data_IF_375533920111
#
_entry.id   IF_375533920111
#
_cell.length_a   1.000
_cell.length_b   1.000
_cell.length_c   1.000
_cell.angle_alpha   90.00
_cell.angle_beta   90.00
_cell.angle_gamma   90.00
#
_symmetry.space_group_name_H-M   'P 1'
#
loop_
_entity.id
_entity.type
_entity.pdbx_description
1 polymer ?
#
# COMPACT_ATOMS: atom_id res chain seq x y z
N UNK A 1 -6.81 5.03 -22.75
CA UNK A 1 -6.45 4.76 -22.04
C UNK A 1 -6.70 4.21 -20.38
N UNK A 2 -6.19 3.40 -20.42
CA UNK A 2 -7.06 2.69 -19.41
C UNK A 2 -6.50 3.46 -18.27
N UNK A 3 -6.10 3.19 -17.78
CA UNK A 3 -6.10 3.98 -16.83
C UNK A 3 -5.88 3.56 -15.57
N UNK A 4 -6.20 3.66 -15.14
CA UNK A 4 -5.57 3.34 -14.13
C UNK A 4 -5.32 2.64 -12.94
N UNK A 5 -6.37 1.33 -13.39
CA UNK A 5 -6.25 0.44 -12.24
C UNK A 5 -6.15 -0.45 -12.78
N UNK A 6 -6.07 -1.60 -12.66
CA UNK A 6 -5.50 -2.95 -12.53
C UNK A 6 -6.88 -3.46 -12.76
N UNK A 7 -7.78 -3.86 -13.76
CA UNK A 7 -9.30 -4.33 -13.88
C UNK A 7 -10.01 -3.36 -12.38
N UNK A 8 -10.02 -4.89 -11.72
CA UNK A 8 -10.98 -4.59 -10.31
C UNK A 8 -10.35 -3.96 -9.19
N UNK A 9 -9.43 -3.75 -9.20
CA UNK A 9 -7.99 -3.12 -8.30
C UNK A 9 -8.03 -1.52 -8.35
N UNK A 10 -7.99 -1.00 -7.30
CA UNK A 10 -8.11 0.93 -7.36
C UNK A 10 -6.36 0.82 -6.62
N UNK A 11 -5.73 0.35 -6.62
CA UNK A 11 -4.08 0.39 -6.36
C UNK A 11 -3.36 -0.73 -6.81
N UNK A 12 -2.27 -0.72 -7.34
CA UNK A 12 -1.10 -1.81 -7.77
C UNK A 12 -0.57 -2.37 -6.80
N UNK A 13 -0.88 -1.84 -5.51
CA UNK A 13 0.50 -2.01 -3.93
C UNK A 13 -0.27 -2.43 -3.42
N UNK A 14 -0.99 -2.92 -3.11
CA UNK A 14 -2.44 -3.86 -2.14
C UNK A 14 -1.49 -4.90 -1.84
N UNK A 15 -1.36 -5.90 -2.67
CA UNK A 15 -0.65 -7.43 -2.40
C UNK A 15 0.85 -7.07 -1.36
N UNK A 16 1.39 -5.71 -2.05
CA UNK A 16 2.61 -5.50 -1.55
C UNK A 16 2.66 -5.01 -0.23
N UNK A 17 1.84 -4.00 -0.13
CA UNK A 17 1.25 -3.56 1.58
C UNK A 17 1.08 -4.58 2.53
N UNK A 18 0.30 -5.57 2.19
CA UNK A 18 -0.17 -6.62 3.34
C UNK A 18 1.27 -7.30 3.21
N UNK A 19 1.91 -8.05 2.35
CA UNK A 19 3.43 -8.83 2.33
C UNK A 19 4.03 -8.27 3.51
N UNK A 20 4.24 -6.93 3.06
CA UNK A 20 5.29 -5.93 3.53
C UNK A 20 4.72 -6.11 5.53
N UNK A 21 3.51 -5.86 5.87
CA UNK A 21 2.70 -5.66 6.91
C UNK A 21 3.13 -7.20 7.81
N UNK A 22 2.85 -7.97 6.87
CA UNK A 22 2.64 -9.70 7.59
C UNK A 22 4.48 -9.60 7.67
N UNK A 23 5.33 -9.24 6.99
CA UNK A 23 6.76 -9.81 7.24
C UNK A 23 7.00 -8.65 8.72
N UNK A 24 6.29 -7.62 9.13
CA UNK A 24 6.96 -7.03 9.91
C UNK A 24 6.11 -7.56 11.26
N UNK A 25 5.35 -8.31 10.88
CA UNK A 25 4.13 -9.07 12.08
C UNK A 25 3.19 -7.96 12.92
N UNK A 26 2.68 -7.07 11.78
CA UNK A 26 1.93 -5.78 12.52
C UNK A 26 0.53 -7.01 11.86
N UNK A 27 -0.57 -6.25 12.95
CA UNK A 27 -1.85 -6.09 12.83
C UNK A 27 -2.24 -5.02 11.20
N UNK A 28 -3.56 -4.80 10.79
CA UNK A 28 -3.95 -3.88 9.90
C UNK A 28 -3.81 -2.88 10.67
N UNK A 29 -4.60 -2.87 12.49
CA UNK A 29 -4.64 -1.42 13.00
C UNK A 29 -3.43 -1.05 13.65
N UNK A 30 -2.32 -1.83 13.69
CA UNK A 30 -0.92 -1.63 14.20
C UNK A 30 -0.26 -0.66 13.22
N UNK A 31 -0.67 -1.25 11.75
CA UNK A 31 0.52 -0.56 10.65
C UNK A 31 -0.05 0.79 11.03
N UNK A 32 -1.45 0.79 11.02
CA UNK A 32 -2.43 2.04 10.77
C UNK A 32 -1.92 3.27 11.96
N UNK A 33 -1.68 2.58 12.91
CA UNK A 33 -1.05 3.65 14.13
C UNK A 33 0.18 4.06 13.78
N UNK A 34 0.90 2.99 13.19
CA UNK A 34 2.41 3.55 13.05
C UNK A 34 2.48 4.87 11.77
N UNK A 35 1.79 4.48 10.85
CA UNK A 35 1.25 5.62 9.75
C UNK A 35 0.90 6.50 10.14
N UNK A 36 0.15 6.87 11.16
CA UNK A 36 -0.65 7.89 11.97
C UNK A 36 0.52 8.81 12.04
N UNK A 37 1.32 8.03 12.42
CA UNK A 37 2.56 9.05 13.56
C UNK A 37 3.34 9.40 12.40
N UNK A 38 3.24 8.90 11.05
CA UNK A 38 3.79 9.29 9.88
C UNK A 38 3.34 10.77 9.04
N UNK A 39 1.69 10.94 9.42
CA UNK A 39 1.13 11.74 9.19
C UNK A 39 0.14 11.36 8.35
N UNK A 40 0.04 9.77 8.14
CA UNK A 40 -1.02 9.71 7.12
C UNK A 40 -2.59 9.41 7.91
N UNK A 41 -3.64 10.02 7.54
CA UNK A 41 -4.41 9.47 7.97
C UNK A 41 -4.88 8.52 7.73
N UNK A 42 -5.38 7.23 8.77
CA UNK A 42 -5.98 5.90 8.01
C UNK A 42 -5.83 4.87 9.30
N UNK A 43 -6.67 4.63 9.26
CA UNK A 43 -7.51 3.19 10.21
C UNK A 43 -6.97 2.22 9.70
N UNK A 44 -7.23 1.13 10.49
CA UNK A 44 -7.78 -0.39 10.40
C UNK A 44 -8.20 -0.94 9.04
N UNK A 45 -9.13 0.09 9.02
CA UNK A 45 -10.14 -0.29 7.45
C UNK A 45 -9.60 0.48 6.65
N UNK A 46 -8.94 1.54 6.58
CA UNK A 46 -8.21 2.20 5.40
C UNK A 46 -7.24 1.08 4.92
N UNK A 47 -6.61 0.34 5.82
CA UNK A 47 -5.20 -0.74 5.33
C UNK A 47 -6.16 -1.93 4.91
N UNK A 48 -7.13 -2.51 5.26
CA UNK A 48 -7.86 -3.48 4.65
C UNK A 48 -7.84 -3.09 2.99
N UNK A 49 -8.80 -1.93 2.89
CA UNK A 49 -9.43 -1.50 2.06
C UNK A 49 -8.10 -0.87 0.64
N UNK A 50 -6.97 -1.09 1.47
CA UNK A 50 -5.34 -0.54 0.38
C UNK A 50 -5.08 -2.31 -0.20
N UNK A 51 -5.35 -3.11 0.91
CA UNK A 51 -4.74 -4.35 0.60
C UNK A 51 -5.52 -5.51 -0.20
N UNK A 52 -6.90 -4.68 -0.25
CA UNK A 52 -8.29 -5.70 -0.96
C UNK A 52 -7.89 -4.91 -2.34
N UNK A 53 -7.20 -3.49 -2.21
CA UNK A 53 -7.63 -3.05 -3.94
C UNK A 53 -8.51 -2.06 -4.29
N UNK A 54 -9.38 -1.85 -3.01
CA UNK A 54 -10.91 -1.49 -3.76
C UNK A 54 -10.68 0.23 -2.61
N UNK A 55 -9.58 0.72 -2.62
CA UNK A 55 -9.32 1.97 -2.10
C UNK A 55 -8.27 2.74 -2.74
N UNK A 56 -8.47 4.02 -3.73
CA UNK A 56 -7.17 4.95 -4.48
C UNK A 56 -6.46 4.73 -3.39
N UNK A 57 -4.71 4.63 -3.63
CA UNK A 57 -3.77 5.48 -2.70
C UNK A 57 -3.08 6.46 -3.32
N UNK A 58 -3.30 8.05 -3.19
CA UNK A 58 -2.73 9.44 -3.57
C UNK A 58 -0.82 8.94 -3.65
N UNK A 59 -0.47 9.78 -4.39
CA UNK A 59 0.94 9.39 -4.74
C UNK A 59 2.12 9.50 -3.02
N UNK A 60 0.93 10.89 -2.22
CA UNK A 60 2.07 11.70 -1.08
C UNK A 60 1.55 9.96 -0.14
N UNK A 61 0.44 9.18 -0.25
CA UNK A 61 0.20 8.46 0.39
C UNK A 61 1.54 6.95 0.18
N UNK A 62 1.48 6.91 -1.08
CA UNK A 62 2.68 5.41 -1.55
C UNK A 62 4.25 6.18 -1.36
N UNK A 63 4.62 7.49 -0.81
CA UNK A 63 5.57 8.08 -0.56
C UNK A 63 5.90 7.96 0.92
N UNK A 64 4.45 8.05 1.69
CA UNK A 64 4.78 7.63 3.21
C UNK A 64 4.62 5.82 3.40
N UNK A 65 4.50 5.25 2.82
CA UNK A 65 4.01 4.15 2.64
C UNK A 65 5.75 3.42 2.81
N UNK A 66 6.27 3.88 1.91
CA UNK A 66 7.24 3.39 1.04
C UNK A 66 8.60 3.81 1.89
N UNK A 67 8.20 4.89 2.57
CA UNK A 67 9.53 5.67 3.56
C UNK A 67 9.47 4.21 4.97
N UNK A 68 8.17 4.30 5.13
CA UNK A 68 7.52 3.28 6.56
C UNK A 68 8.29 2.32 6.24
N UNK A 69 8.06 1.20 5.03
CA UNK A 69 8.56 0.31 4.67
C UNK A 69 10.19 0.15 4.47
N UNK A 70 10.56 1.04 4.33
CA UNK A 70 11.89 1.34 4.14
C UNK A 70 12.80 0.82 2.53
N UNK A 71 12.02 1.11 1.97
CA UNK A 71 11.81 0.75 0.17
C UNK A 71 11.54 2.09 -0.56
N UNK A 72 12.19 1.76 -1.75
CA UNK A 72 12.20 3.07 -2.74
C UNK A 72 10.75 3.10 -3.45
N UNK A 73 10.09 4.25 -3.55
CA UNK A 73 8.46 4.16 -4.59
C UNK A 73 8.33 3.53 -5.66
N UNK A 74 9.84 2.95 -6.25
CA UNK A 74 10.13 2.46 -7.26
C UNK A 74 9.89 0.87 -7.37
N UNK A 75 9.86 0.30 -5.72
CA UNK A 75 9.95 -0.94 -5.55
C UNK A 75 8.30 -1.13 -5.31
N UNK A 76 8.21 -0.08 -3.90
CA UNK A 76 6.33 -0.36 -3.86
C UNK A 76 5.60 -0.40 -4.98
N UNK A 77 5.84 0.54 -6.30
CA UNK A 77 5.13 0.35 -7.20
C UNK A 77 5.38 -0.82 -8.24
N UNK A 78 6.72 -1.27 -8.19
CA UNK A 78 6.56 -2.37 -9.14
C UNK A 78 5.80 -3.27 -9.42
N UNK A 79 5.25 -3.54 -10.57
CA UNK A 79 3.94 -5.11 -9.99
C UNK A 79 4.90 -6.22 -11.04
N UNK A 80 4.22 -7.22 -10.23
CA UNK A 80 5.20 -8.52 -10.57
C UNK A 80 5.12 -8.81 -12.12
N UNK A 81 5.66 -8.63 -12.94
CA UNK A 81 5.66 -9.11 -14.16
C UNK A 81 5.50 -10.65 -14.36
N UNK A 82 5.16 -10.25 -14.74
CA UNK A 82 5.02 -11.51 -15.31
C UNK A 82 6.10 -11.62 -16.50
N UNK A 83 6.44 -11.73 -16.32
CA UNK A 83 7.20 -11.61 -17.19
C UNK A 83 8.15 -10.78 -17.24
N UNK A 84 7.88 -10.83 -16.73
CA UNK A 84 8.66 -10.17 -16.85
C UNK A 84 9.38 -10.11 -16.62
#
# INVERSE_FOLDING_TARGET
>A
MKIYWNGTSKNIIGSKIRQLRQEKGLSQAALASQLQLLGMECSDLTILRIEQGSRFVPDYEVAILAKYFNISTDTLLKQKEADS
#
